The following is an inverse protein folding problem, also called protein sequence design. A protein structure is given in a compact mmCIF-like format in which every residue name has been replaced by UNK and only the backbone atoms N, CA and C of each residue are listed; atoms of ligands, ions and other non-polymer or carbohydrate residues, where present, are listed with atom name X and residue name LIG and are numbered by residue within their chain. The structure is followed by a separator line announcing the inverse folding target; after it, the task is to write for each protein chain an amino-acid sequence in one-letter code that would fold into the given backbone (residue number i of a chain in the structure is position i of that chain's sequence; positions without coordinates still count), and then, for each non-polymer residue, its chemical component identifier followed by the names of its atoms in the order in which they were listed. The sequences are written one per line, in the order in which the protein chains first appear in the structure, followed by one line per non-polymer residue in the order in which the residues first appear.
data_IF_321031104655
#
_entry.id   IF_321031104655
#
_cell.length_a   1.000
_cell.length_b   1.000
_cell.length_c   1.000
_cell.angle_alpha   90.00
_cell.angle_beta   90.00
_cell.angle_gamma   90.00
#
_symmetry.space_group_name_H-M   'P 1'
#
loop_
_entity.id
_entity.type
_entity.pdbx_description
1 polymer ?
#
# COMPACT_ATOMS: atom_id res chain seq x y z
N UNK A 1 -11.61 -24.97 -12.89
CA UNK A 1 -10.57 -23.54 -12.82
C UNK A 1 -9.91 -23.91 -14.62
N UNK A 2 -10.17 -22.98 -15.31
CA UNK A 2 -9.18 -23.11 -16.83
C UNK A 2 -7.60 -22.53 -16.63
N UNK A 3 -7.16 -22.63 -17.37
CA UNK A 3 -5.59 -22.45 -17.53
C UNK A 3 -5.28 -21.14 -17.37
N UNK A 4 -6.25 -19.87 -17.80
CA UNK A 4 -6.17 -18.94 -17.96
C UNK A 4 -6.36 -17.89 -16.10
N UNK A 5 -7.52 -18.59 -15.95
CA UNK A 5 -7.83 -18.41 -14.28
C UNK A 5 -6.45 -18.51 -13.49
N UNK A 6 -6.11 -20.00 -13.32
CA UNK A 6 -4.20 -20.00 -12.87
C UNK A 6 -3.43 -19.21 -13.14
N UNK A 7 -3.54 -18.83 -14.43
CA UNK A 7 -2.26 -18.28 -14.90
C UNK A 7 -2.71 -16.56 -14.10
N UNK A 8 -3.44 -15.97 -14.19
CA UNK A 8 -4.29 -14.63 -13.81
C UNK A 8 -3.55 -14.53 -12.54
N UNK A 9 -4.39 -15.72 -11.56
CA UNK A 9 -4.04 -15.96 -9.93
C UNK A 9 -2.51 -15.94 -10.21
N UNK A 10 -1.66 -16.69 -10.99
CA UNK A 10 -0.18 -16.79 -10.66
C UNK A 10 0.30 -15.06 -10.91
N UNK A 11 -0.38 -14.47 -11.62
CA UNK A 11 0.35 -13.15 -11.67
C UNK A 11 0.03 -12.14 -10.68
N UNK A 12 -1.29 -12.38 -9.99
CA UNK A 12 -1.61 -11.20 -9.16
C UNK A 12 -0.85 -11.52 -7.93
N UNK A 13 -0.61 -13.10 -7.82
CA UNK A 13 0.39 -13.07 -6.45
C UNK A 13 1.74 -12.98 -6.60
N UNK A 14 2.27 -13.34 -7.74
CA UNK A 14 3.73 -12.25 -7.91
C UNK A 14 3.67 -11.40 -7.66
N UNK A 15 2.83 -10.36 -8.74
CA UNK A 15 2.68 -8.76 -8.34
C UNK A 15 2.25 -8.41 -6.62
N UNK A 16 1.40 -9.14 -5.98
CA UNK A 16 1.17 -8.95 -4.73
C UNK A 16 2.86 -9.54 -3.90
N UNK A 17 3.30 -10.39 -4.19
CA UNK A 17 4.75 -10.56 -3.21
C UNK A 17 5.61 -9.73 -3.45
N UNK A 18 5.98 -9.45 -4.72
CA UNK A 18 6.86 -8.28 -5.30
C UNK A 18 6.63 -6.76 -4.43
N UNK A 19 5.25 -6.17 -4.22
CA UNK A 19 4.97 -5.19 -3.56
C UNK A 19 5.10 -5.22 -2.04
N UNK A 20 4.53 -6.56 -1.67
CA UNK A 20 4.91 -6.58 -0.15
C UNK A 20 6.28 -6.59 0.32
N UNK A 21 6.81 -7.32 -0.52
CA UNK A 21 8.52 -7.62 0.04
C UNK A 21 8.97 -6.42 -0.21
N UNK A 22 8.69 -5.47 -1.05
CA UNK A 22 8.96 -4.11 -1.61
C UNK A 22 8.96 -3.41 -0.41
N UNK A 23 7.78 -2.98 0.05
CA UNK A 23 7.23 -2.50 1.24
C UNK A 23 8.04 -2.78 2.30
N UNK A 24 7.52 -4.02 2.55
CA UNK A 24 8.60 -4.50 3.90
C UNK A 24 10.04 -3.82 3.97
N UNK A 25 10.74 -4.24 2.70
CA UNK A 25 12.40 -3.46 2.73
C UNK A 25 12.29 -2.30 2.83
N UNK A 26 11.58 -1.66 2.37
CA UNK A 26 11.66 0.51 1.95
C UNK A 26 11.41 1.09 3.64
N UNK A 27 10.18 0.08 4.15
CA UNK A 27 9.81 0.75 5.47
C UNK A 27 10.77 0.27 6.85
N UNK A 28 11.37 -0.63 6.62
CA UNK A 28 11.72 -1.35 7.66
C UNK A 28 12.93 -0.34 7.66
N UNK A 29 13.44 0.58 6.43
CA UNK A 29 14.55 1.56 6.12
C UNK A 29 14.19 2.79 6.49
N UNK A 30 13.16 3.73 5.95
CA UNK A 30 13.25 4.64 6.18
C UNK A 30 12.11 5.00 7.23
N UNK A 31 11.52 4.26 8.27
CA UNK A 31 10.29 4.87 8.91
C UNK A 31 10.46 3.80 10.40
N UNK A 32 11.41 2.55 9.81
CA UNK A 32 11.37 1.96 10.95
C UNK A 32 11.92 2.65 12.19
N UNK A 33 12.34 3.78 12.64
CA UNK A 33 13.24 4.70 13.90
C UNK A 33 12.03 5.33 14.60
N UNK A 34 11.38 5.81 13.44
CA UNK A 34 9.92 6.87 13.84
C UNK A 34 8.45 5.58 13.81
N UNK A 35 8.28 4.14 14.05
CA UNK A 35 6.96 3.73 13.82
C UNK A 35 7.47 2.60 14.02
N UNK A 36 6.21 1.48 14.58
CA UNK A 36 5.98 0.45 14.41
C UNK A 36 5.15 -0.31 13.69
N UNK A 37 5.17 -1.07 12.35
CA UNK A 37 4.95 -1.38 11.11
C UNK A 37 4.08 -2.80 11.08
N UNK A 38 2.59 -2.73 10.92
CA UNK A 38 2.36 -4.29 10.64
C UNK A 38 2.28 -4.40 8.97
N UNK A 39 2.52 -5.38 8.42
CA UNK A 39 2.39 -5.38 6.70
C UNK A 39 1.41 -6.48 6.88
N UNK A 40 0.40 -6.60 6.47
CA UNK A 40 -0.53 -7.83 6.35
C UNK A 40 -1.36 -8.09 5.11
N UNK A 41 -1.61 -9.08 4.89
CA UNK A 41 -2.37 -9.78 3.74
C UNK A 41 -4.04 -10.23 3.48
N UNK A 42 -4.63 -8.87 3.76
CA UNK A 42 -6.24 -9.11 4.39
C UNK A 42 -7.34 -9.15 2.91
N UNK A 43 -8.20 -9.90 2.86
CA UNK A 43 -9.51 -9.81 1.91
C UNK A 43 -10.01 -9.01 1.98
N UNK A 44 -10.87 -8.49 1.16
CA UNK A 44 -11.93 -7.28 0.60
C UNK A 44 -12.49 -6.58 1.24
N UNK A 45 -11.61 -5.36 1.37
CA UNK A 45 -12.13 -4.24 1.81
C UNK A 45 -13.18 -3.74 0.49
N UNK A 46 -14.41 -3.29 0.27
CA UNK A 46 -15.51 -2.90 0.15
C UNK A 46 -14.89 -2.24 -1.16
N UNK A 47 -14.31 -2.19 -2.38
CA UNK A 47 -13.15 -1.66 -3.49
C UNK A 47 -13.67 -1.96 -4.51
N UNK A 48 -14.24 -1.52 -5.04
CA UNK A 48 -14.70 -2.69 -6.31
C UNK A 48 -13.44 -2.42 -7.57
N UNK A 49 -13.65 -2.76 -8.41
CA UNK A 49 -12.39 -3.20 -9.40
C UNK A 49 -12.59 -1.88 -10.42
N UNK A 50 -11.61 -1.50 -10.70
CA UNK A 50 -11.84 -0.41 -11.69
C UNK A 50 -12.27 -1.28 -13.29
N UNK A 51 -12.72 -0.11 -14.28
CA UNK A 51 -12.91 -0.34 -15.31
C UNK A 51 -11.90 -1.05 -16.19
N UNK A 52 -12.50 -1.98 -16.56
CA UNK A 52 -11.20 -2.98 -17.73
C UNK A 52 -10.56 -3.97 -16.31
N UNK A 53 -10.74 -4.44 -15.45
CA UNK A 53 -9.98 -5.01 -14.13
C UNK A 53 -11.36 -5.83 -13.89
N UNK A 54 -11.10 -6.90 -12.75
CA UNK A 54 -11.74 -7.55 -12.04
C UNK A 54 -10.68 -8.04 -10.79
N UNK A 55 -11.18 -8.59 -9.96
CA UNK A 55 -10.32 -9.43 -8.91
C UNK A 55 -9.83 -10.55 -9.28
N UNK A 56 -8.63 -11.23 -8.84
CA UNK A 56 -8.15 -12.41 -9.13
C UNK A 56 -9.11 -13.43 -9.12
N UNK A 57 -9.03 -15.16 -9.70
CA UNK A 57 -10.29 -15.55 -9.34
C UNK A 57 -10.03 -15.91 -8.06
N UNK A 58 -9.11 -16.52 -6.99
CA UNK A 58 -8.44 -16.53 -5.91
C UNK A 58 -9.03 -15.61 -4.94
N UNK A 59 -9.60 -14.69 -5.38
CA UNK A 59 -10.12 -12.88 -4.27
C UNK A 59 -9.26 -12.11 -4.72
N UNK A 60 -9.62 -10.96 -3.56
CA UNK A 60 -8.93 -9.97 -3.67
C UNK A 60 -7.74 -10.12 -2.92
N UNK A 61 -6.46 -9.72 -3.74
CA UNK A 61 -5.61 -9.68 -2.60
C UNK A 61 -4.71 -8.63 -2.26
N UNK A 62 -4.76 -7.76 -0.94
CA UNK A 62 -4.05 -6.74 -0.50
C UNK A 62 -3.06 -6.77 -0.02
N UNK A 63 -2.15 -5.85 -0.29
CA UNK A 63 -0.70 -5.51 1.02
C UNK A 63 -1.36 -4.34 1.57
N UNK A 64 -1.63 -4.28 2.99
CA UNK A 64 -1.57 -3.67 3.76
C UNK A 64 -0.63 -2.85 4.75
N UNK A 65 -0.58 -2.11 5.11
CA UNK A 65 0.34 -1.12 5.52
C UNK A 65 -0.07 -0.42 6.83
N UNK A 66 0.17 -0.78 7.77
CA UNK A 66 -0.13 0.42 8.93
C UNK A 66 1.14 0.79 9.73
N UNK A 67 1.09 2.07 9.89
CA UNK A 67 2.36 2.73 10.50
C UNK A 67 2.22 3.41 11.85
N UNK A 68 2.18 3.36 12.65
CA UNK A 68 2.32 3.79 14.36
C UNK A 68 3.06 4.58 14.88
N UNK A 69 3.26 5.74 14.80
CA UNK A 69 4.11 6.60 16.08
C UNK A 69 4.87 5.69 17.48
N UNK A 70 5.97 5.47 17.13
CA UNK A 70 6.30 5.42 18.84
C UNK A 70 6.30 6.08 20.06
N UNK A 71 6.42 7.84 19.36
CA UNK A 71 6.73 8.95 20.24
C UNK A 71 5.31 9.45 20.50
N UNK A 72 4.05 8.97 20.21
CA UNK A 72 2.59 9.52 19.65
C UNK A 72 1.90 8.60 19.16
N UNK A 73 1.84 7.40 20.33
CA UNK A 73 0.25 6.14 19.65
C UNK A 73 -0.82 6.32 19.23
N UNK A 74 -1.44 7.67 19.43
CA UNK A 74 -2.36 8.26 18.77
C UNK A 74 -2.44 8.38 17.18
N UNK A 75 -1.01 8.78 16.85
CA UNK A 75 -0.78 8.73 15.66
C UNK A 75 -0.32 7.84 14.78
N UNK A 76 -1.13 7.11 13.97
CA UNK A 76 -1.56 6.45 12.88
C UNK A 76 -1.81 6.41 11.45
N UNK A 77 -1.04 5.93 10.75
CA UNK A 77 -1.43 6.13 9.22
C UNK A 77 -1.40 4.54 8.54
N UNK A 78 -2.33 4.73 7.86
CA UNK A 78 -2.65 2.94 6.84
C UNK A 78 -2.93 3.70 5.60
N UNK A 79 -2.37 2.38 4.81
CA UNK A 79 -2.59 2.31 3.29
C UNK A 79 -2.25 0.83 2.99
N UNK A 80 -3.37 0.71 1.54
CA UNK A 80 -3.29 -0.46 1.52
C UNK A 80 -3.10 -0.51 -0.25
N UNK A 81 -2.74 -1.24 -0.67
CA UNK A 81 -2.20 -1.84 -2.33
C UNK A 81 -3.33 -2.91 -2.78
N UNK A 82 -3.90 -2.54 -3.65
CA UNK A 82 -5.07 -3.79 -4.04
C UNK A 82 -4.36 -4.42 -5.58
N UNK A 83 -4.36 -5.82 -6.02
CA UNK A 83 -4.04 -6.36 -6.76
C UNK A 83 -5.21 -6.36 -7.87
N UNK A 84 -5.67 -6.52 -9.09
CA UNK A 84 -6.54 -7.01 -10.11
C UNK A 84 -5.69 -7.25 -11.43
N UNK A 85 -6.47 -8.39 -11.76
CA UNK A 85 -6.21 -8.59 -13.01
C UNK A 85 -7.04 -8.25 -14.17
N UNK A 86 -6.54 -7.95 -15.45
CA UNK A 86 -7.55 -7.74 -16.78
C UNK A 86 -8.55 -8.72 -16.58
N UNK A 87 -9.49 -8.09 -17.31
CA UNK A 87 -10.69 -9.06 -17.85
C UNK A 87 -10.14 -9.86 -19.43
N UNK A 88 -9.64 -8.70 -20.28
CA UNK A 88 -9.23 -9.41 -21.49
C UNK A 88 -7.94 -9.48 -21.54
N UNK A 89 -7.25 -10.60 -22.25
CA UNK A 89 -6.31 -10.99 -22.17
C UNK A 89 -4.71 -10.45 -22.84
N UNK A 90 -5.05 -8.82 -22.88
CA UNK A 90 -4.79 -8.25 -23.43
C UNK A 90 -3.79 -7.12 -22.48
N UNK A 91 -2.61 -6.93 -23.34
CA UNK A 91 -1.87 -5.92 -21.55
C UNK A 91 -2.13 -4.68 -21.58
N UNK A 92 -1.64 -4.31 -20.23
CA UNK A 92 -1.47 -4.94 -19.33
C UNK A 92 -2.35 -5.92 -18.50
N UNK A 93 -0.98 -6.86 -17.84
CA UNK A 93 -1.90 -8.14 -17.75
C UNK A 93 -2.57 -7.83 -15.90
N UNK A 94 -1.69 -7.34 -14.98
CA UNK A 94 -1.87 -6.88 -13.56
C UNK A 94 -2.25 -5.65 -13.33
N UNK A 95 -2.67 -4.88 -12.61
CA UNK A 95 -2.91 -3.46 -12.33
C UNK A 95 -2.64 -3.46 -10.07
N UNK A 96 -1.93 -2.78 -10.07
CA UNK A 96 -1.66 -2.29 -8.39
C UNK A 96 -2.61 -0.77 -8.51
N UNK A 97 -3.16 -1.02 -7.52
CA UNK A 97 -4.17 0.41 -7.01
C UNK A 97 -3.53 0.72 -5.63
N UNK A 98 -3.41 1.89 -5.38
CA UNK A 98 -3.73 2.26 -3.83
C UNK A 98 -4.99 2.85 -3.35
N UNK A 99 -5.41 2.11 -2.52
CA UNK A 99 -6.99 2.39 -1.94
C UNK A 99 -7.16 4.06 -1.87
N UNK A 100 -7.87 4.41 -2.05
CA UNK A 100 -8.63 6.23 -1.76
C UNK A 100 -7.09 6.79 -2.56
N UNK A 101 -6.78 6.27 -3.76
CA UNK A 101 -6.03 7.44 -4.26
C UNK A 101 -6.00 7.12 -5.81
N UNK A 102 -5.28 8.20 -6.83
CA UNK A 102 -5.57 7.78 -8.12
C UNK A 102 -4.12 7.38 -8.89
N UNK A 103 -3.60 6.96 -7.55
CA UNK A 103 -2.19 6.51 -8.05
C UNK A 103 -2.11 4.71 -8.10
N UNK A 104 -1.52 4.29 -9.58
CA UNK A 104 -1.72 3.33 -9.93
C UNK A 104 -0.30 3.14 -10.61
N UNK A 105 -0.22 1.62 -10.70
CA UNK A 105 0.84 0.81 -11.98
C UNK A 105 0.20 -0.12 -12.76
N UNK A 106 0.93 -0.11 -14.09
CA UNK A 106 0.04 -1.40 -14.56
C UNK A 106 1.57 -2.39 -15.14
N UNK A 107 1.17 -3.61 -14.65
CA UNK A 107 2.24 -4.67 -15.20
C UNK A 107 2.12 -5.60 -16.20
N UNK A 108 2.97 -5.95 -17.50
CA UNK A 108 2.69 -6.47 -18.14
C UNK A 108 3.31 -8.11 -17.50
N UNK A 109 2.18 -9.16 -18.17
CA UNK A 109 2.16 -10.55 -18.11
C UNK A 109 3.97 -11.24 -18.34
N UNK A 110 4.17 -10.15 -19.14
CA UNK A 110 5.43 -10.76 -19.45
C UNK A 110 6.83 -9.79 -18.45
N UNK A 111 6.37 -9.28 -17.44
CA UNK A 111 7.35 -8.48 -16.62
C UNK A 111 7.07 -9.64 -15.20
N UNK A 112 6.62 -10.53 -15.49
CA UNK A 112 5.49 -11.04 -14.12
C UNK A 112 6.18 -12.89 -14.10
N UNK A 113 6.43 -13.43 -15.86
CA UNK A 113 6.50 -14.71 -15.85
C UNK A 113 7.81 -14.96 -16.26
N UNK A 114 8.51 -16.19 -16.32
CA UNK A 114 8.26 -16.72 -15.03
C UNK A 114 8.56 -16.50 -14.09
N UNK A 115 9.69 -15.41 -13.66
CA UNK A 115 9.67 -14.43 -12.31
C UNK A 115 9.90 -12.98 -12.80
N UNK A 116 9.62 -12.40 -11.50
CA UNK A 116 9.29 -10.96 -12.27
C UNK A 116 11.17 -10.36 -12.75
N UNK A 117 11.10 -9.48 -13.70
CA UNK A 117 11.97 -8.87 -14.68
C UNK A 117 12.46 -8.05 -13.90
N UNK A 118 13.67 -7.41 -13.85
CA UNK A 118 14.23 -6.17 -13.48
C UNK A 118 13.57 -4.98 -13.49
N UNK A 119 12.64 -4.84 -14.77
CA UNK A 119 12.12 -3.36 -15.27
C UNK A 119 10.80 -4.14 -14.32
N UNK A 120 10.23 -4.83 -13.99
CA UNK A 120 8.88 -5.24 -12.86
C UNK A 120 9.59 -4.53 -11.46
N UNK A 121 10.66 -4.80 -11.18
CA UNK A 121 10.68 -4.90 -10.13
C UNK A 121 11.57 -3.42 -9.56
N UNK A 122 11.76 -2.67 -10.72
CA UNK A 122 12.06 -1.33 -10.75
C UNK A 122 10.60 -0.40 -10.32
N UNK A 123 9.77 -1.10 -11.59
CA UNK A 123 8.55 -0.16 -11.12
C UNK A 123 7.95 -0.11 -9.72
N UNK A 124 8.02 -1.57 -9.37
CA UNK A 124 6.99 -1.32 -8.00
C UNK A 124 7.81 -1.15 -6.68
N UNK A 125 9.34 -1.33 -6.90
CA UNK A 125 9.63 -0.37 -6.12
C UNK A 125 9.83 1.34 -6.16
N UNK A 126 9.57 1.50 -7.46
CA UNK A 126 9.72 3.35 -7.79
C UNK A 126 8.00 3.75 -6.86
N UNK A 127 6.75 2.68 -7.37
CA UNK A 127 5.25 2.88 -7.14
C UNK A 127 5.37 2.65 -5.80
N UNK A 128 6.24 1.86 -4.79
CA UNK A 128 6.18 1.33 -3.43
C UNK A 128 6.69 2.59 -2.73
N UNK A 129 8.07 3.01 -3.04
CA UNK A 129 8.44 4.22 -2.91
C UNK A 129 8.03 5.82 -2.34
N UNK A 130 7.13 5.93 -3.64
CA UNK A 130 5.98 7.20 -3.52
C UNK A 130 4.90 6.76 -2.28
N UNK A 131 4.73 5.67 -2.55
CA UNK A 131 3.84 5.72 -1.49
C UNK A 131 3.97 5.53 -0.05
N UNK A 132 5.45 4.69 0.75
CA UNK A 132 6.10 5.19 1.56
C UNK A 132 6.42 6.94 1.91
N UNK A 133 6.70 7.40 1.16
CA UNK A 133 6.98 9.31 1.34
C UNK A 133 5.44 10.16 1.73
N UNK A 134 4.36 9.45 1.06
CA UNK A 134 3.27 10.23 1.53
C UNK A 134 2.62 9.72 2.64
N UNK A 135 2.97 8.23 3.19
CA UNK A 135 2.83 7.85 4.63
C UNK A 135 3.51 8.23 5.51
N UNK A 136 4.83 8.52 5.44
CA UNK A 136 5.65 9.38 6.41
C UNK A 136 5.10 11.03 6.62
N UNK A 137 4.90 11.30 5.14
CA UNK A 137 4.52 12.83 5.35
C UNK A 137 3.12 12.79 6.55
N UNK A 138 2.08 11.85 5.86
CA UNK A 138 1.26 11.58 6.83
C UNK A 138 1.24 11.18 8.48
N UNK A 139 2.08 10.24 8.51
CA UNK A 139 2.64 10.38 10.26
C UNK A 139 3.03 11.55 10.72
N UNK A 140 4.12 12.13 10.15
CA UNK A 140 4.20 13.43 10.34
C UNK A 140 3.24 14.72 10.70
N UNK A 141 2.32 14.64 10.07
CA UNK A 141 1.11 15.91 9.96
C UNK A 141 0.50 15.18 11.13
N UNK A 142 0.41 14.12 11.35
CA UNK A 142 -0.61 13.16 12.13
C UNK A 142 -0.04 13.59 13.77
N UNK A 143 1.18 13.41 14.29
CA UNK A 143 2.22 13.68 14.67
C UNK A 143 1.71 15.50 15.67
N UNK A 144 1.95 15.57 14.79
CA UNK A 144 1.90 17.59 14.83
C UNK A 144 0.77 18.03 15.21
N UNK A 145 -0.38 17.26 14.53
CA UNK A 145 -1.78 17.51 15.21
C UNK A 145 -2.23 16.54 16.17
N UNK A 146 -1.30 16.26 17.18
CA UNK A 146 -1.56 15.54 18.22
C UNK A 146 -0.74 16.47 19.12
N UNK A 147 0.18 17.10 18.90
CA UNK A 147 0.82 17.87 19.80
C UNK A 147 0.72 19.43 19.64
N UNK A 148 -0.07 19.60 18.46
CA UNK A 148 -0.74 21.19 18.47
C UNK A 148 -1.92 21.15 19.38
N UNK A 149 -2.38 19.86 19.50
CA UNK A 149 -3.74 19.91 20.34
C UNK A 149 -3.21 19.80 21.87
N UNK A 150 -2.34 18.95 22.16
CA UNK A 150 -1.98 19.08 23.31
C UNK A 150 -1.67 20.40 24.37
N UNK A 151 -0.72 21.36 23.22
CA UNK A 151 -0.39 22.77 23.53
C UNK A 151 -1.79 23.64 23.43
N UNK A 152 -2.86 23.55 23.31
CA UNK A 152 -3.94 23.96 23.10
C UNK A 152 -4.78 23.82 24.51
N UNK A 153 -4.34 22.89 24.99
CA UNK A 153 -5.04 21.94 26.49
C UNK A 153 -4.51 23.01 27.91
N UNK A 154 -3.02 23.53 27.29
CA UNK A 154 -1.92 23.95 28.71
C UNK A 154 -2.16 25.06 28.86
N UNK A 155 -2.86 26.21 28.56
CA UNK A 155 -2.98 27.19 28.74
C UNK A 155 -4.60 27.48 30.10
N UNK A 156 -4.36 27.05 31.32
CA UNK A 156 -4.77 27.69 32.22
C UNK A 156 -4.49 29.02 32.10
N UNK A 157 -5.18 30.10 32.02
CA UNK A 157 -5.78 31.66 32.31
C UNK A 157 -5.61 31.78 33.60
N UNK A 158 -4.53 32.11 34.25
CA UNK A 158 -3.86 32.65 35.49
C UNK A 158 -4.48 34.56 35.40
N UNK A 159 -5.89 33.94 34.96
CA UNK A 159 -6.78 35.53 35.13
C UNK A 159 -7.06 35.50 36.36
N UNK A 160 -5.52 36.06 37.34
CA UNK A 160 -6.17 37.60 38.28
C UNK A 160 -7.00 38.32 38.63
N UNK A 161 -8.46 38.26 39.48
CA UNK A 161 -8.73 39.20 39.99
C UNK A 161 -9.88 38.42 41.28
#
# INVERSE_FOLDING_TARGET
MSEADDRSDAWARTAHELVTETASRQISRDIAHLAEIEVDSHGVHAVSPPPGYQAPPSGVITTHVLARSRDVPEAAVETRVAVWVAKESNEPAVLLTRVGSDRVLELSASDLEPEPTAQARGQVNDYVAVVIAHMVSALNAAMQRTYGHESDVGEPEYGEN
#
